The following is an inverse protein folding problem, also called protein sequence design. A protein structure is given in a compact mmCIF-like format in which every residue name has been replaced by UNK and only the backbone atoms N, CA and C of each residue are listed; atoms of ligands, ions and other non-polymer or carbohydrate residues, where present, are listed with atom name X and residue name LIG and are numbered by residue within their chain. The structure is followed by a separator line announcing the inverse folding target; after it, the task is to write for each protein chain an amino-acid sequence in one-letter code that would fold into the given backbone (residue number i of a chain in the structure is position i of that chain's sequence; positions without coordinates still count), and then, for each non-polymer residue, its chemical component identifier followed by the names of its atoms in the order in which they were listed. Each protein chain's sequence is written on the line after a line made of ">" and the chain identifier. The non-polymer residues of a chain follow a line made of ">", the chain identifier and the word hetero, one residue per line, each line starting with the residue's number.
data_IF_517590390605
#
_entry.id   IF_517590390605
#
_cell.length_a   1.000
_cell.length_b   1.000
_cell.length_c   1.000
_cell.angle_alpha   90.00
_cell.angle_beta   90.00
_cell.angle_gamma   90.00
#
_symmetry.space_group_name_H-M   'P 1'
#
loop_
_entity.id
_entity.type
_entity.pdbx_description
1 polymer ?
#
# COMPACT_ATOMS: atom_id res chain seq x y z
N UNK A 1 29.09 32.73 -16.62
CA UNK A 1 29.87 31.39 -17.40
C UNK A 1 29.54 30.70 -16.07
N UNK A 2 29.65 30.52 -14.93
CA UNK A 2 29.22 29.87 -13.14
C UNK A 2 27.77 29.73 -13.62
N UNK A 3 26.64 30.43 -13.94
CA UNK A 3 25.16 30.05 -13.93
C UNK A 3 25.25 28.71 -14.76
N UNK A 4 25.70 29.18 -16.29
CA UNK A 4 25.42 28.08 -17.25
C UNK A 4 25.87 26.46 -16.93
N UNK A 5 27.19 26.81 -16.15
CA UNK A 5 27.33 25.44 -15.63
C UNK A 5 26.73 24.39 -14.81
N UNK A 6 25.97 25.27 -13.85
CA UNK A 6 25.22 25.47 -12.59
C UNK A 6 23.64 24.43 -13.51
N UNK A 7 23.11 25.04 -14.05
CA UNK A 7 22.50 24.57 -14.74
C UNK A 7 22.25 23.37 -15.80
N UNK A 8 23.39 22.96 -16.24
CA UNK A 8 23.97 21.80 -17.14
C UNK A 8 23.98 20.98 -16.02
N UNK A 9 24.90 21.11 -14.93
CA UNK A 9 25.25 19.95 -14.15
C UNK A 9 23.95 19.78 -13.05
N UNK A 10 22.69 20.61 -13.18
CA UNK A 10 21.74 20.31 -12.39
C UNK A 10 21.10 18.92 -11.42
N UNK A 11 20.43 18.42 -13.07
CA UNK A 11 19.97 17.08 -13.29
C UNK A 11 21.11 15.88 -13.00
N UNK A 12 22.11 16.09 -13.15
CA UNK A 12 23.10 14.89 -12.99
C UNK A 12 23.53 14.67 -11.26
N UNK A 13 23.56 16.27 -11.06
CA UNK A 13 23.75 16.09 -9.66
C UNK A 13 22.98 15.59 -8.75
N UNK A 14 21.50 16.21 -8.75
CA UNK A 14 20.10 15.49 -7.85
C UNK A 14 20.13 14.19 -8.15
N UNK A 15 20.67 13.48 -9.43
CA UNK A 15 20.57 12.03 -9.58
C UNK A 15 21.51 11.60 -8.86
N UNK A 16 22.22 12.01 -8.62
CA UNK A 16 23.35 11.42 -7.85
C UNK A 16 23.06 11.48 -6.26
N UNK A 17 23.18 12.94 -5.87
CA UNK A 17 22.71 12.83 -4.51
C UNK A 17 21.29 12.01 -4.03
N UNK A 18 20.17 11.84 -5.13
CA UNK A 18 19.07 11.12 -4.85
C UNK A 18 19.61 9.62 -4.56
N UNK A 19 20.50 9.10 -5.67
CA UNK A 19 21.26 7.89 -5.68
C UNK A 19 21.44 7.29 -4.05
N UNK A 20 22.84 7.94 -4.19
CA UNK A 20 22.92 8.28 -2.52
C UNK A 20 22.36 7.98 -1.18
N UNK A 21 21.24 8.61 -1.72
CA UNK A 21 20.09 9.05 -0.87
C UNK A 21 18.97 7.88 -0.47
N UNK A 22 18.61 7.07 -1.58
CA UNK A 22 17.75 6.09 -2.04
C UNK A 22 18.47 4.99 -0.68
N UNK A 23 20.14 4.67 -1.09
CA UNK A 23 20.78 3.52 -0.92
C UNK A 23 20.96 3.79 1.00
N UNK A 24 21.03 4.78 1.05
CA UNK A 24 22.09 5.70 2.54
C UNK A 24 20.77 5.45 3.29
N UNK A 25 19.47 5.68 2.92
CA UNK A 25 18.35 5.46 3.67
C UNK A 25 17.41 4.50 3.85
N UNK A 26 17.70 3.37 3.01
CA UNK A 26 17.16 2.28 2.99
C UNK A 26 16.00 2.16 2.34
N UNK A 27 15.98 2.61 1.43
CA UNK A 27 14.09 3.21 1.03
C UNK A 27 13.61 2.52 0.17
N UNK A 28 14.27 1.73 -0.19
CA UNK A 28 14.09 0.87 -1.62
C UNK A 28 14.93 -0.51 -1.77
N UNK A 29 14.93 -1.88 -1.31
CA UNK A 29 15.39 -3.17 -1.76
C UNK A 29 15.11 -3.75 -2.83
N UNK A 30 16.28 -4.51 -3.78
CA UNK A 30 15.77 -5.33 -4.93
C UNK A 30 14.57 -6.03 -4.47
N UNK A 31 13.42 -6.57 -5.04
CA UNK A 31 12.29 -7.18 -4.89
C UNK A 31 11.06 -6.90 -3.88
N UNK A 32 11.25 -5.71 -3.79
CA UNK A 32 10.52 -4.76 -2.92
C UNK A 32 9.12 -4.77 -3.77
N UNK A 33 8.01 -4.78 -3.54
CA UNK A 33 6.83 -4.23 -3.79
C UNK A 33 6.73 -3.02 -3.95
N UNK A 34 7.07 -2.01 -5.03
CA UNK A 34 6.76 -0.07 -5.45
C UNK A 34 5.41 -0.27 -6.02
N UNK A 35 4.77 1.25 -5.56
CA UNK A 35 3.27 1.14 -6.25
C UNK A 35 3.56 3.03 -6.31
N UNK A 36 3.26 3.39 -7.36
CA UNK A 36 3.71 4.94 -7.59
C UNK A 36 3.25 5.59 -9.15
N UNK A 37 2.12 5.89 -8.44
CA UNK A 37 1.24 5.99 -9.57
C UNK A 37 1.51 6.93 -11.03
N UNK A 38 1.93 8.05 -10.30
CA UNK A 38 2.58 9.07 -11.26
C UNK A 38 3.36 8.35 -12.38
N UNK A 39 4.16 7.61 -12.06
CA UNK A 39 5.40 6.73 -13.34
C UNK A 39 4.46 5.85 -14.12
N UNK A 40 2.95 5.08 -14.00
CA UNK A 40 2.30 4.15 -13.91
C UNK A 40 3.07 2.49 -13.08
N UNK A 41 3.93 2.41 -12.20
CA UNK A 41 4.60 1.85 -11.59
C UNK A 41 3.54 0.64 -10.91
N UNK A 42 3.44 -0.49 -10.47
CA UNK A 42 2.86 -1.03 -9.39
C UNK A 42 3.33 -2.38 -9.66
N UNK A 43 4.43 -2.79 -9.23
CA UNK A 43 5.21 -4.13 -9.01
C UNK A 43 5.95 -3.88 -8.38
N UNK A 44 7.31 -5.25 -8.40
CA UNK A 44 8.39 -6.09 -7.73
C UNK A 44 9.76 -4.98 -8.80
N UNK A 45 10.27 -4.25 -7.81
CA UNK A 45 11.63 -3.52 -8.21
C UNK A 45 12.38 -4.91 -8.97
N UNK A 46 13.45 -4.90 -9.96
CA UNK A 46 13.87 -5.62 -10.23
C UNK A 46 15.54 -5.16 -10.36
N UNK A 47 15.27 -3.74 -10.87
CA UNK A 47 16.68 -3.47 -10.71
C UNK A 47 17.08 -2.05 -9.93
N UNK A 48 18.41 -1.74 -9.42
CA UNK A 48 18.24 -0.36 -8.80
C UNK A 48 19.89 0.20 -9.52
N UNK A 49 19.74 1.02 -10.55
CA UNK A 49 20.73 1.82 -11.10
C UNK A 49 21.05 3.19 -9.74
N UNK A 50 21.77 3.64 -10.62
CA UNK A 50 22.46 5.20 -9.30
C UNK A 50 21.26 6.35 -10.15
N UNK A 51 20.81 6.60 -11.24
CA UNK A 51 20.16 7.54 -11.91
C UNK A 51 18.54 6.62 -12.10
N UNK A 52 18.45 5.26 -12.28
CA UNK A 52 17.16 5.15 -12.24
C UNK A 52 16.83 3.48 -11.67
N UNK A 53 15.55 3.64 -11.43
CA UNK A 53 15.15 2.21 -11.21
C UNK A 53 14.01 1.64 -11.93
N UNK A 54 13.73 0.16 -11.90
CA UNK A 54 13.48 -0.75 -12.98
C UNK A 54 12.31 -1.02 -12.16
N UNK A 55 11.18 -1.19 -12.53
CA UNK A 55 10.13 -1.83 -11.70
C UNK A 55 9.46 -3.02 -12.88
N UNK A 56 9.07 -4.38 -12.72
CA UNK A 56 8.47 -5.18 -13.36
C UNK A 56 6.99 -4.66 -12.72
N UNK A 57 5.93 -4.79 -13.51
CA UNK A 57 4.76 -4.39 -12.97
C UNK A 57 4.06 -6.02 -13.24
N UNK A 58 3.19 -5.73 -12.02
CA UNK A 58 1.96 -7.07 -12.29
C UNK A 58 1.81 -7.52 -13.74
N UNK A 59 1.08 -6.77 -14.89
CA UNK A 59 1.23 -7.39 -15.70
C UNK A 59 2.75 -7.55 -16.82
N UNK A 60 3.09 -7.96 -16.11
CA UNK A 60 4.88 -7.90 -16.67
C UNK A 60 5.42 -6.86 -17.60
N UNK A 61 5.18 -5.71 -17.98
CA UNK A 61 5.62 -4.21 -18.15
C UNK A 61 6.81 -4.11 -17.31
N UNK A 62 7.89 -3.23 -18.05
CA UNK A 62 8.78 -2.45 -16.98
C UNK A 62 8.56 -1.33 -16.96
N UNK A 63 8.66 -0.61 -16.16
CA UNK A 63 8.42 0.58 -15.42
C UNK A 63 9.78 0.79 -14.79
N UNK A 64 10.79 2.13 -15.97
CA UNK A 64 11.65 2.79 -15.36
C UNK A 64 11.74 4.55 -14.93
N UNK A 65 12.00 4.24 -13.80
CA UNK A 65 11.82 5.36 -12.54
C UNK A 65 13.35 6.16 -12.58
N UNK A 66 13.16 7.48 -12.58
CA UNK A 66 14.31 8.10 -12.28
C UNK A 66 14.47 8.52 -10.77
N UNK A 67 15.76 7.97 -10.39
CA UNK A 67 15.87 7.75 -8.90
C UNK A 67 15.20 8.83 -8.61
N UNK A 68 15.42 10.65 -8.90
CA UNK A 68 15.40 11.62 -8.12
C UNK A 68 13.81 11.80 -7.64
N UNK A 69 12.74 10.99 -8.32
CA UNK A 69 11.49 11.15 -8.32
C UNK A 69 11.18 9.88 -7.41
N UNK A 70 12.06 9.47 -6.79
CA UNK A 70 11.36 8.53 -5.37
C UNK A 70 11.89 9.19 -4.26
N UNK A 71 12.91 10.17 -4.16
CA UNK A 71 13.46 11.09 -3.07
C UNK A 71 11.96 12.11 -3.25
N UNK A 72 11.83 13.17 -4.34
CA UNK A 72 11.10 13.96 -4.81
C UNK A 72 9.36 13.77 -4.51
N UNK A 73 9.04 12.96 -4.22
CA UNK A 73 8.00 12.67 -4.77
C UNK A 73 7.25 11.24 -3.66
N UNK A 74 6.05 11.29 -3.23
CA UNK A 74 5.46 10.39 -2.52
C UNK A 74 5.61 9.17 -3.49
N UNK A 75 6.00 7.80 -2.97
CA UNK A 75 5.63 6.52 -3.24
C UNK A 75 5.21 5.90 -2.04
N UNK A 76 4.73 4.45 -2.31
CA UNK A 76 4.08 2.95 -1.38
C UNK A 76 5.52 2.41 -1.45
N UNK A 77 5.79 1.98 -0.70
CA UNK A 77 6.69 0.72 -0.12
C UNK A 77 6.04 -0.61 0.63
N UNK A 78 5.68 -1.23 0.08
CA UNK A 78 4.67 -2.76 0.62
C UNK A 78 5.36 -3.57 0.89
N UNK A 79 6.56 -3.65 1.09
CA UNK A 79 7.48 -4.51 1.85
C UNK A 79 7.45 -4.81 3.21
N UNK A 80 7.09 -3.59 3.69
CA UNK A 80 6.47 -3.80 5.48
C UNK A 80 5.83 -4.64 5.38
N UNK A 81 4.48 -4.09 4.61
CA UNK A 81 2.98 -5.09 4.83
C UNK A 81 3.55 -6.55 4.40
N UNK A 82 4.19 -6.44 3.56
CA UNK A 82 4.32 -8.38 3.06
C UNK A 82 5.34 -8.83 4.03
N UNK A 83 6.03 -8.12 4.76
CA UNK A 83 7.19 -8.77 5.60
C UNK A 83 5.96 -9.22 7.24
N UNK A 84 5.18 -8.17 7.02
CA UNK A 84 4.15 -8.46 8.84
C UNK A 84 3.75 -9.39 8.51
N UNK A 85 3.29 -10.06 7.30
CA UNK A 85 2.08 -11.46 7.45
C UNK A 85 1.13 -11.08 7.38
N UNK A 86 0.59 -9.58 7.81
CA UNK A 86 -0.64 -9.66 7.26
C UNK A 86 -1.12 -8.11 6.45
N UNK A 87 -2.18 -8.33 5.74
CA UNK A 87 -2.75 -6.94 5.13
C UNK A 87 -3.97 -6.61 5.63
N UNK A 88 -3.74 -5.20 5.58
CA UNK A 88 -5.04 -4.35 6.13
C UNK A 88 -6.30 -4.46 5.30
N UNK A 89 -7.34 -4.74 5.64
CA UNK A 89 -8.68 -4.65 4.80
C UNK A 89 -9.79 -3.44 5.63
N UNK A 90 -9.85 -2.64 5.10
CA UNK A 90 -11.28 -1.31 5.31
C UNK A 90 -12.51 -1.66 5.02
N UNK A 91 -13.39 -2.36 5.36
CA UNK A 91 -14.43 -2.48 5.27
C UNK A 91 -15.35 -1.58 5.87
N UNK A 92 -16.32 -0.31 5.01
CA UNK A 92 -17.62 0.34 5.36
C UNK A 92 -18.41 -0.45 5.56
N UNK A 93 -19.60 -0.53 6.42
CA UNK A 93 -20.85 -0.79 6.69
C UNK A 93 -22.13 -0.22 6.43
N UNK A 94 -22.67 0.20 5.49
CA UNK A 94 -23.72 1.46 5.75
C UNK A 94 -24.91 0.64 6.13
N UNK A 95 -25.64 0.94 7.16
CA UNK A 95 -26.92 0.77 7.79
C UNK A 95 -27.98 1.50 7.80
N UNK A 96 -28.97 1.03 6.68
CA UNK A 96 -30.08 1.97 7.19
C UNK A 96 -30.68 1.91 8.31
N UNK A 97 -31.10 3.16 9.28
CA UNK A 97 -31.21 3.31 10.41
C UNK A 97 -32.75 2.90 10.50
N UNK A 98 -33.49 2.91 9.13
CA UNK A 98 -34.91 2.20 9.18
C UNK A 98 -35.19 0.50 9.42
N UNK A 99 -33.58 0.04 8.91
CA UNK A 99 -33.72 -1.37 9.15
C UNK A 99 -33.52 -1.73 10.72
N UNK A 100 -33.06 -0.82 11.19
CA UNK A 100 -32.78 -1.61 12.78
C UNK A 100 -34.54 -1.32 13.51
N UNK A 101 -34.59 -2.70 14.13
CA UNK A 101 -35.89 -3.18 14.14
C UNK A 101 -35.63 -4.38 16.09
N UNK A 102 -36.35 -4.69 16.63
CA UNK A 102 -36.09 -6.06 17.64
C UNK A 102 -36.27 -7.34 16.74
N UNK A 103 -35.65 -7.97 16.74
CA UNK A 103 -35.65 -9.50 16.39
C UNK A 103 -37.00 -9.84 17.02
N UNK A 104 -37.51 -10.89 16.13
CA UNK A 104 -38.45 -11.77 16.20
C UNK A 104 -37.92 -13.29 16.19
N UNK A 105 -38.67 -14.10 16.92
CA UNK A 105 -38.63 -15.61 17.71
C UNK A 105 -37.49 -16.40 16.35
N UNK A 106 -38.33 -16.13 15.01
CA UNK A 106 -38.15 -17.20 14.08
C UNK A 106 -36.42 -16.79 13.58
N UNK A 107 -35.94 -14.88 13.79
CA UNK A 107 -34.67 -14.77 13.59
C UNK A 107 -34.13 -15.36 14.30
N UNK A 108 -34.34 -15.55 15.37
CA UNK A 108 -33.04 -15.27 16.53
C UNK A 108 -33.05 -17.12 16.66
N UNK A 109 -34.23 -17.83 16.43
CA UNK A 109 -33.59 -19.40 15.94
C UNK A 109 -32.75 -19.69 14.77
N UNK A 110 -32.78 -18.60 13.36
CA UNK A 110 -31.93 -18.78 12.60
C UNK A 110 -30.78 -18.14 12.73
N UNK A 111 -30.62 -17.39 13.68
CA UNK A 111 -28.92 -16.62 14.15
C UNK A 111 -28.44 -17.13 15.04
N UNK A 112 -29.20 -18.02 15.58
CA UNK A 112 -28.11 -18.88 16.78
C UNK A 112 -28.33 -20.62 16.05
N UNK A 113 -28.30 -20.51 14.73
CA UNK A 113 -27.42 -21.32 14.07
C UNK A 113 -26.13 -20.86 13.33
N UNK A 114 -26.21 -19.69 13.39
CA UNK A 114 -24.46 -19.19 12.61
C UNK A 114 -23.77 -19.23 14.40
N UNK A 115 -22.63 -20.16 13.61
CA UNK A 115 -21.38 -20.27 14.57
C UNK A 115 -20.61 -19.51 15.24
N UNK A 116 -20.41 -18.29 14.06
CA UNK A 116 -20.13 -17.25 15.23
C UNK A 116 -20.68 -16.25 15.81
N UNK A 117 -22.16 -16.64 16.04
CA UNK A 117 -23.28 -15.23 16.40
C UNK A 117 -23.68 -16.40 18.31
N UNK A 118 -23.75 -17.73 17.82
CA UNK A 118 -24.46 -18.39 18.74
C UNK A 118 -23.39 -18.38 20.43
N UNK A 119 -22.38 -17.98 20.35
CA UNK A 119 -21.66 -17.83 21.83
C UNK A 119 -22.23 -16.47 22.40
N UNK A 120 -22.19 -15.77 21.75
CA UNK A 120 -23.03 -14.42 22.36
C UNK A 120 -24.73 -14.54 22.84
N UNK A 121 -25.71 -15.04 21.50
CA UNK A 121 -26.49 -15.03 22.25
C UNK A 121 -26.81 -16.11 22.90
N UNK A 122 -25.96 -17.08 23.05
CA UNK A 122 -26.77 -18.11 24.44
C UNK A 122 -26.00 -17.61 25.71
N UNK A 123 -25.27 -16.60 25.62
CA UNK A 123 -24.72 -16.08 26.88
C UNK A 123 -25.33 -14.65 27.60
N UNK A 124 -26.14 -14.47 26.79
CA UNK A 124 -27.44 -13.14 26.91
C UNK A 124 -28.55 -13.98 26.61
N UNK A 125 -28.86 -14.58 27.09
CA UNK A 125 -30.64 -14.74 27.14
C UNK A 125 -31.71 -13.42 27.33
N UNK A 126 -31.65 -13.10 26.23
CA UNK A 126 -32.72 -12.15 25.90
C UNK A 126 -33.81 -11.80 26.93
N UNK A 127 -33.42 -10.56 27.85
CA UNK A 127 -34.17 -9.74 29.16
C UNK A 127 -35.51 -9.62 28.80
N UNK A 128 -36.28 -10.37 28.28
CA UNK A 128 -37.61 -10.87 28.44
C UNK A 128 -38.20 -11.52 27.84
#
# INVERSE_FOLDING_TARGET
>A
MAAVLMLVFKDPILGLVAGIQLSANDMLKLGDWLEMPKYGADGAVIDIGLTTVKVRNWDNTITTIPTWSLVSDSFKNWSGMSASGGRRIKRSISIDVTSIRFLDEDEMQRLNKAHLLKPYLTSRPSGN
#
